data_IF_631028513649
#
_entry.id   IF_631028513649
#
_cell.length_a   1.000
_cell.length_b   1.000
_cell.length_c   1.000
_cell.angle_alpha   90.00
_cell.angle_beta   90.00
_cell.angle_gamma   90.00
#
_symmetry.space_group_name_H-M   'P 1'
#
loop_
_entity.id
_entity.type
_entity.pdbx_description
1 polymer ?
#
# COMPACT_ATOMS: atom_id res chain seq x y z
N UNK A 1 -4.97 -9.32 1.92
CA UNK A 1 -5.22 -9.08 3.08
C UNK A 1 -5.93 -7.78 2.72
N UNK A 2 -7.18 -7.05 3.55
CA UNK A 2 -7.47 -5.92 3.48
C UNK A 2 -7.13 -5.01 4.53
N UNK A 3 -7.52 -3.81 4.64
CA UNK A 3 -6.87 -2.60 5.66
C UNK A 3 -7.07 -3.12 7.01
N UNK A 4 -5.99 -2.90 7.51
CA UNK A 4 -5.56 -2.63 9.04
C UNK A 4 -6.89 -1.97 10.35
N UNK A 5 -7.70 -3.09 10.60
CA UNK A 5 -8.68 -2.31 11.49
C UNK A 5 -8.65 -1.41 12.74
N UNK A 6 -7.12 -2.00 12.84
CA UNK A 6 -5.94 -1.08 13.91
C UNK A 6 -5.76 0.36 13.80
N UNK A 7 -5.88 0.26 12.63
CA UNK A 7 -5.72 2.21 12.02
C UNK A 7 -6.47 2.54 11.70
N UNK A 8 -6.85 3.26 12.60
CA UNK A 8 -8.47 4.03 12.55
C UNK A 8 -8.93 4.84 10.99
N UNK A 9 -7.89 5.43 10.32
CA UNK A 9 -8.51 5.67 9.56
C UNK A 9 -8.97 4.47 8.31
N UNK A 10 -8.23 4.00 7.95
CA UNK A 10 -9.14 2.59 7.41
C UNK A 10 -9.99 1.85 8.24
N UNK A 11 -10.38 2.11 9.16
CA UNK A 11 -11.70 1.48 9.96
C UNK A 11 -12.67 2.55 9.95
N UNK A 12 -12.63 2.88 9.50
CA UNK A 12 -13.50 4.24 9.48
C UNK A 12 -13.89 4.42 8.04
N UNK A 13 -12.97 4.21 6.97
CA UNK A 13 -13.30 3.73 5.51
C UNK A 13 -14.47 3.12 5.60
N UNK A 14 -13.94 1.48 6.25
CA UNK A 14 -14.73 0.14 6.24
C UNK A 14 -15.89 -0.03 6.73
N UNK A 15 -16.24 1.51 7.31
CA UNK A 15 -18.09 1.61 7.76
C UNK A 15 -18.36 2.24 6.51
N UNK A 16 -17.81 2.76 5.44
CA UNK A 16 -18.30 3.07 4.14
C UNK A 16 -18.66 1.82 3.23
N UNK A 17 -20.04 1.88 2.50
CA UNK A 17 -20.98 0.45 1.75
C UNK A 17 -20.06 0.68 0.52
N UNK A 18 -19.50 2.05 0.06
CA UNK A 18 -19.40 2.14 -1.43
C UNK A 18 -18.11 1.90 -1.44
N UNK A 19 -17.32 2.52 -0.30
CA UNK A 19 -15.46 2.07 -0.32
C UNK A 19 -15.51 0.42 -0.40
N UNK A 20 -16.37 -0.40 0.61
CA UNK A 20 -16.37 -1.81 0.02
C UNK A 20 -16.98 -2.29 -1.19
N UNK A 21 -17.66 -1.92 -1.65
CA UNK A 21 -17.61 -2.40 -2.83
C UNK A 21 -16.45 -1.92 -4.02
N UNK A 22 -15.63 -0.22 -3.65
CA UNK A 22 -14.85 -0.25 -4.64
C UNK A 22 -13.77 -1.45 -4.33
N UNK A 23 -13.34 -1.87 -3.39
CA UNK A 23 -12.60 -3.33 -3.13
C UNK A 23 -13.11 -4.53 -3.92
N UNK A 24 -14.53 -4.31 -4.11
CA UNK A 24 -14.82 -5.53 -4.56
C UNK A 24 -14.52 -5.59 -6.39
N UNK A 25 -15.02 -4.46 -6.90
CA UNK A 25 -14.61 -4.35 -7.68
C UNK A 25 -13.49 -3.97 -8.47
N UNK A 26 -11.99 -3.86 -7.59
CA UNK A 26 -10.94 -4.08 -7.89
C UNK A 26 -10.44 -5.58 -8.46
N UNK A 27 -11.19 -6.36 -7.20
CA UNK A 27 -10.94 -7.65 -7.34
C UNK A 27 -11.86 -7.88 -8.51
N UNK A 28 -12.66 -7.91 -8.60
CA UNK A 28 -13.21 -8.04 -9.98
C UNK A 28 -12.71 -7.68 -11.75
N UNK A 29 -12.12 -6.78 -11.60
CA UNK A 29 -10.90 -6.17 -12.69
C UNK A 29 -9.68 -6.88 -12.74
N UNK A 30 -9.64 -7.56 -11.66
CA UNK A 30 -7.86 -7.98 -11.17
C UNK A 30 -8.27 -9.43 -11.93
N UNK A 31 -9.55 -9.88 -12.14
CA UNK A 31 -9.98 -11.12 -12.39
C UNK A 31 -10.31 -10.97 -14.11
N UNK A 32 -11.11 -10.09 -14.44
CA UNK A 32 -11.02 -9.67 -16.00
C UNK A 32 -10.20 -10.13 -16.39
N UNK A 33 -9.08 -9.07 -16.06
CA UNK A 33 -7.75 -8.73 -17.15
C UNK A 33 -6.76 -9.90 -17.08
N UNK A 34 -6.87 -10.82 -16.02
CA UNK A 34 -6.81 -11.94 -16.06
C UNK A 34 -7.61 -13.09 -17.13
N UNK A 35 -8.38 -12.90 -17.34
CA UNK A 35 -9.03 -13.79 -18.59
C UNK A 35 -9.16 -12.76 -19.43
N UNK A 36 -8.37 -11.66 -20.18
CA UNK A 36 -8.39 -10.75 -20.90
C UNK A 36 -10.03 -10.63 -21.29
N UNK A 37 -10.69 -9.91 -20.49
CA UNK A 37 -11.87 -9.17 -20.54
C UNK A 37 -11.68 -8.25 -20.53
N UNK A 38 -11.77 -7.35 -21.86
CA UNK A 38 -11.82 -5.78 -22.10
C UNK A 38 -13.42 -5.57 -22.22
N UNK A 39 -14.50 -6.10 -21.70
CA UNK A 39 -16.03 -5.56 -21.56
C UNK A 39 -16.46 -4.42 -20.84
N UNK A 40 -15.29 -4.10 -19.88
CA UNK A 40 -15.43 -2.80 -19.21
C UNK A 40 -15.58 -1.59 -20.22
N UNK A 41 -16.48 -0.36 -20.06
CA UNK A 41 -16.40 0.72 -20.72
C UNK A 41 -17.13 1.94 -19.73
N UNK A 42 -16.44 1.95 -18.67
CA UNK A 42 -16.74 2.88 -17.10
C UNK A 42 -15.67 3.21 -16.38
N UNK A 43 -15.06 4.15 -16.14
CA UNK A 43 -14.35 4.31 -14.92
C UNK A 43 -15.06 4.54 -13.55
N UNK A 44 -14.00 5.13 -12.67
CA UNK A 44 -14.63 4.92 -10.91
C UNK A 44 -13.82 6.79 -10.50
N UNK A 45 -14.28 7.69 -9.99
CA UNK A 45 -13.39 8.65 -8.95
C UNK A 45 -14.12 8.34 -7.55
N UNK A 46 -13.22 8.05 -6.98
CA UNK A 46 -13.25 7.59 -5.24
C UNK A 46 -12.34 8.47 -4.46
N UNK A 47 -12.41 9.56 -3.87
CA UNK A 47 -11.35 10.30 -2.98
C UNK A 47 -11.82 10.31 -1.74
N UNK A 48 -11.06 11.55 -0.60
CA UNK A 48 -11.38 11.83 0.49
C UNK A 48 -12.28 13.31 0.85
N UNK A 49 -12.06 13.96 1.50
CA UNK A 49 -11.98 15.32 1.69
C UNK A 49 -11.77 15.63 3.40
N UNK A 50 -11.16 16.43 3.97
CA UNK A 50 -10.42 16.37 5.10
C UNK A 50 -10.60 18.24 5.19
N UNK A 51 -10.05 18.28 6.38
CA UNK A 51 -9.70 20.13 6.40
C UNK A 51 -8.71 20.31 6.50
N UNK A 52 -8.09 21.36 5.63
CA UNK A 52 -6.65 21.66 5.37
C UNK A 52 -6.06 22.30 6.70
N UNK A 53 -6.80 22.89 8.06
CA UNK A 53 -6.24 23.58 8.96
C UNK A 53 -5.99 22.52 10.17
N UNK A 54 -7.23 22.18 10.22
CA UNK A 54 -7.53 20.84 11.60
C UNK A 54 -6.71 19.20 11.73
N UNK A 55 -5.72 19.02 12.06
CA UNK A 55 -4.81 17.96 11.98
C UNK A 55 -5.32 17.08 13.06
N UNK A 56 -4.56 16.16 13.49
CA UNK A 56 -5.30 15.10 14.63
C UNK A 56 -3.98 14.26 14.83
N UNK A 57 -3.84 13.79 15.99
CA UNK A 57 -2.80 13.12 16.75
C UNK A 57 -3.62 11.78 16.99
N UNK A 58 -2.43 10.71 17.37
CA UNK A 58 -3.20 9.93 17.77
C UNK A 58 -1.95 8.86 18.94
N UNK A 59 -2.05 8.25 19.95
CA UNK A 59 -1.31 7.85 21.13
C UNK A 59 -0.65 7.33 20.85
N UNK A 60 -1.49 5.75 20.05
CA UNK A 60 -0.52 4.94 19.56
C UNK A 60 0.25 4.10 18.82
N UNK A 61 -0.11 5.30 17.67
CA UNK A 61 0.59 5.21 16.25
C UNK A 61 0.96 6.40 15.14
N UNK A 62 1.77 6.37 14.48
CA UNK A 62 1.95 7.61 13.81
C UNK A 62 0.88 7.51 12.28
N UNK A 63 0.32 8.68 12.15
CA UNK A 63 -0.36 8.44 10.85
C UNK A 63 0.99 8.25 9.50
N UNK A 64 0.37 7.37 8.49
CA UNK A 64 0.89 6.96 7.25
C UNK A 64 1.30 8.28 6.85
N UNK A 65 3.12 8.09 6.41
CA UNK A 65 4.13 9.05 6.04
C UNK A 65 3.60 9.39 4.73
N UNK A 66 3.42 10.56 4.21
CA UNK A 66 2.64 10.80 2.77
C UNK A 66 1.37 10.48 2.83
N UNK A 67 0.47 11.22 3.48
CA UNK A 67 -1.14 10.97 3.42
C UNK A 67 -1.66 11.97 4.33
N UNK A 68 -2.95 12.24 3.96
CA UNK A 68 -3.95 12.87 4.73
C UNK A 68 -4.46 12.49 5.62
N UNK A 69 -3.99 11.49 6.26
CA UNK A 69 -4.65 10.87 7.09
C UNK A 69 -4.96 11.69 8.59
N UNK A 70 -3.51 12.16 8.54
CA UNK A 70 -3.70 13.13 10.02
C UNK A 70 -4.72 14.51 10.16
N UNK A 71 -5.10 14.63 8.76
CA UNK A 71 -6.22 15.57 8.68
C UNK A 71 -7.19 15.43 9.26
N UNK A 72 -8.31 16.24 9.67
CA UNK A 72 -9.77 15.99 10.04
C UNK A 72 -10.88 15.53 9.13
N UNK A 73 -11.20 14.39 9.11
CA UNK A 73 -12.42 13.93 8.05
C UNK A 73 -13.31 15.05 7.87
N UNK A 74 -14.04 15.17 6.82
CA UNK A 74 -15.39 16.36 6.85
C UNK A 74 -16.09 15.45 6.43
N UNK A 75 -17.24 15.62 7.39
CA UNK A 75 -18.57 14.72 6.98
C UNK A 75 -20.10 16.03 6.62
N UNK A 76 -20.87 15.34 6.02
CA UNK A 76 -21.51 15.89 5.21
C UNK A 76 -21.15 17.13 4.43
N UNK A 77 -20.33 16.68 3.74
CA UNK A 77 -19.86 17.75 2.61
C UNK A 77 -20.51 17.35 1.53
N UNK A 78 -21.06 17.99 0.10
CA UNK A 78 -21.83 17.70 -1.15
C UNK A 78 -20.46 18.27 -1.88
N UNK A 79 -20.50 17.17 -2.78
CA UNK A 79 -19.73 16.98 -4.01
C UNK A 79 -20.61 16.73 -5.23
N UNK A 80 -20.42 17.61 -5.80
CA UNK A 80 -21.43 18.02 -7.62
C UNK A 80 -20.21 17.25 -8.43
N UNK A 81 -20.48 16.07 -9.20
CA UNK A 81 -19.87 16.11 -10.43
C UNK A 81 -20.18 16.99 -11.70
N UNK A 82 -19.87 17.46 -12.07
CA UNK A 82 -19.74 18.16 -13.23
C UNK A 82 -19.14 17.95 -14.74
N UNK A 83 -19.67 17.76 -15.49
CA UNK A 83 -19.29 17.32 -17.05
C UNK A 83 -18.16 18.67 -17.72
N UNK A 84 -17.85 18.44 -18.92
CA UNK A 84 -16.97 19.33 -19.40
C UNK A 84 -18.23 20.76 -19.43
N UNK A 85 -19.34 20.55 -19.90
CA UNK A 85 -20.46 22.09 -20.19
C UNK A 85 -20.46 22.51 -18.83
N UNK A 86 -19.88 21.76 -17.45
CA UNK A 86 -20.61 22.21 -16.00
C UNK A 86 -21.80 21.84 -15.92
N UNK A 87 -22.67 21.04 -16.58
CA UNK A 87 -23.89 20.57 -15.87
C UNK A 87 -23.77 19.54 -15.37
N UNK A 88 -24.32 19.17 -14.05
CA UNK A 88 -24.21 17.99 -12.69
C UNK A 88 -24.79 16.76 -13.88
N UNK A 89 -24.14 15.84 -13.45
CA UNK A 89 -24.12 14.53 -13.99
C UNK A 89 -23.88 13.45 -12.57
N UNK A 90 -23.75 14.06 -11.59
CA UNK A 90 -23.94 12.97 -10.34
C UNK A 90 -23.79 14.30 -9.17
N UNK A 91 -23.96 13.19 -7.82
CA UNK A 91 -24.26 13.83 -6.62
C UNK A 91 -23.23 13.17 -5.28
N UNK A 92 -22.98 13.37 -4.69
CA UNK A 92 -22.52 12.32 -4.07
C UNK A 92 -22.66 13.59 -1.69
N UNK A 93 -22.89 13.16 -1.11
CA UNK A 93 -22.81 13.65 0.63
C UNK A 93 -21.94 12.67 1.34
N UNK A 94 -20.98 13.08 1.83
CA UNK A 94 -19.78 12.28 2.63
C UNK A 94 -20.69 12.03 4.09
N UNK A 95 -20.51 10.77 4.41
CA UNK A 95 -21.44 9.97 5.40
C UNK A 95 -20.78 10.77 6.83
N UNK A 96 -21.67 10.19 8.26
CA UNK A 96 -20.91 10.74 9.21
C UNK A 96 -19.87 9.88 10.38
N UNK A 97 -19.50 8.88 9.70
CA UNK A 97 -18.64 7.95 9.71
C UNK A 97 -17.28 8.81 10.17
N UNK A 98 -16.98 10.05 10.04
CA UNK A 98 -15.93 10.60 9.81
C UNK A 98 -14.27 10.07 8.69
N UNK A 99 -15.00 9.58 7.48
CA UNK A 99 -13.59 9.08 6.35
C UNK A 99 -13.51 10.18 5.61
N UNK A 100 -14.57 10.95 5.17
CA UNK A 100 -14.24 12.18 4.35
C UNK A 100 -14.34 11.58 2.81
N UNK A 101 -15.15 10.72 2.68
CA UNK A 101 -14.99 9.31 1.80
C UNK A 101 -15.77 9.93 0.32
N UNK A 102 -15.79 9.93 -0.67
CA UNK A 102 -16.93 9.86 -1.65
C UNK A 102 -16.29 9.35 -3.08
N UNK A 103 -17.50 8.59 -3.59
CA UNK A 103 -17.40 7.68 -4.62
C UNK A 103 -18.49 7.82 -5.68
N UNK A 104 -18.08 7.83 -7.00
CA UNK A 104 -18.61 7.79 -8.07
C UNK A 104 -18.36 6.50 -8.91
N UNK A 105 -19.27 5.97 -9.35
CA UNK A 105 -18.96 4.92 -10.27
C UNK A 105 -19.83 5.16 -11.92
N UNK A 106 -19.36 3.94 -12.75
CA UNK A 106 -20.52 3.77 -14.07
C UNK A 106 -19.82 5.00 -14.85
N UNK A 107 -18.89 5.82 -14.80
CA UNK A 107 -18.42 7.26 -15.37
C UNK A 107 -18.12 6.89 -16.84
N UNK A 108 -18.81 7.83 -17.76
CA UNK A 108 -18.04 7.62 -19.45
C UNK A 108 -16.61 8.51 -18.95
N UNK A 109 -15.55 7.59 -19.75
CA UNK A 109 -14.20 8.35 -19.73
C UNK A 109 -14.63 9.70 -20.47
N UNK A 110 -13.75 10.75 -19.69
CA UNK A 110 -13.39 12.49 -19.67
C UNK A 110 -13.12 13.10 -19.11
N UNK A 111 -13.30 13.98 -19.28
CA UNK A 111 -12.74 15.53 -18.19
C UNK A 111 -14.11 15.70 -17.29
N UNK A 112 -13.61 15.95 -15.75
CA UNK A 112 -14.81 16.45 -15.01
C UNK A 112 -14.34 17.27 -14.12
N UNK A 113 -15.23 17.75 -13.53
CA UNK A 113 -15.04 18.58 -12.33
C UNK A 113 -15.63 18.62 -11.09
N UNK A 114 -15.32 18.34 -10.20
CA UNK A 114 -15.69 18.17 -8.65
C UNK A 114 -15.71 19.62 -8.39
N UNK A 115 -16.79 19.05 -7.47
CA UNK A 115 -17.17 20.89 -6.62
C UNK A 115 -18.07 20.81 -5.21
N UNK A 116 -17.06 20.83 -4.24
CA UNK A 116 -16.77 20.37 -3.19
C UNK A 116 -17.65 21.87 -2.03
N UNK A 117 -18.40 21.58 -1.49
CA UNK A 117 -19.59 22.48 -1.12
C UNK A 117 -20.55 22.07 0.24
N UNK A 118 -19.87 22.78 1.96
CA UNK A 118 -20.03 22.53 2.73
C UNK A 118 -19.58 23.72 3.62
N UNK A 119 -21.09 23.98 4.66
CA UNK A 119 -20.90 24.92 5.54
C UNK A 119 -19.47 25.42 6.39
N UNK A 120 -19.36 27.01 6.53
CA UNK A 120 -18.29 26.70 7.06
C UNK A 120 -16.93 27.19 6.23
N UNK A 121 -16.89 26.62 5.00
CA UNK A 121 -15.83 26.13 4.03
C UNK A 121 -16.09 26.91 2.98
N UNK A 122 -15.18 27.34 1.91
CA UNK A 122 -14.41 27.73 1.00
C UNK A 122 -15.34 27.07 -0.44
N UNK A 123 -16.29 27.03 -1.27
CA UNK A 123 -16.39 26.43 -2.41
C UNK A 123 -15.20 26.15 -3.12
N UNK A 124 -14.75 24.95 -3.36
CA UNK A 124 -13.73 25.04 -4.16
C UNK A 124 -14.12 23.73 -5.22
N UNK A 125 -13.33 24.08 -6.26
CA UNK A 125 -13.77 23.20 -7.57
C UNK A 125 -12.20 22.29 -7.85
N UNK A 126 -12.32 21.39 -8.30
CA UNK A 126 -10.92 20.57 -8.51
C UNK A 126 -11.14 19.43 -10.20
N UNK A 127 -10.59 20.05 -11.22
CA UNK A 127 -10.84 19.07 -12.49
C UNK A 127 -9.98 17.48 -12.21
N UNK A 128 -10.85 16.47 -12.52
CA UNK A 128 -10.52 15.01 -12.70
C UNK A 128 -10.61 14.33 -13.91
N UNK A 129 -9.25 13.45 -14.73
CA UNK A 129 -9.74 12.51 -15.55
C UNK A 129 -10.06 11.06 -15.02
N UNK A 130 -11.21 11.02 -15.95
CA UNK A 130 -11.75 9.20 -15.50
C UNK A 130 -11.00 8.54 -16.75
N UNK A 131 -10.45 7.52 -16.97
CA UNK A 131 -10.28 6.48 -17.50
C UNK A 131 -10.98 5.27 -17.28
N UNK A 132 -10.91 4.71 -18.94
CA UNK A 132 -11.78 3.70 -19.19
C UNK A 132 -10.98 2.22 -18.22
N UNK A 133 -12.22 1.56 -17.36
CA UNK A 133 -11.43 0.38 -16.53
C UNK A 133 -10.59 1.13 -15.03
N UNK A 134 -10.56 2.35 -14.85
CA UNK A 134 -9.39 2.97 -14.29
C UNK A 134 -10.40 3.43 -12.87
N UNK A 135 -9.82 3.57 -11.33
CA UNK A 135 -10.28 4.60 -10.26
C UNK A 135 -9.42 5.53 -10.41
N UNK A 136 -10.02 6.57 -10.63
CA UNK A 136 -9.14 7.98 -10.60
C UNK A 136 -9.16 8.63 -8.66
N UNK A 137 -8.31 8.78 -8.33
CA UNK A 137 -8.05 9.13 -6.85
C UNK A 137 -8.02 10.19 -6.47
N UNK A 138 -8.71 11.18 -5.39
CA UNK A 138 -7.94 12.88 -5.27
C UNK A 138 -8.44 12.60 -3.90
N UNK A 139 -7.47 13.49 -3.36
CA UNK A 139 -7.57 13.49 -1.73
C UNK A 139 -7.51 15.38 -1.22
N UNK A 140 -8.78 15.63 -1.21
CA UNK A 140 -9.06 17.08 -1.18
C UNK A 140 -8.47 17.79 0.34
N UNK A 141 -8.27 18.54 0.53
CA UNK A 141 -8.10 19.65 1.85
C UNK A 141 -9.21 21.30 1.54
N UNK A 142 -9.94 21.05 2.15
CA UNK A 142 -10.73 22.45 2.08
C UNK A 142 -10.14 23.32 2.78
N UNK A 143 -10.41 24.52 2.71
CA UNK A 143 -9.94 25.70 3.26
C UNK A 143 -11.39 26.17 3.98
N UNK A 144 -11.21 26.66 5.40
CA UNK A 144 -11.65 27.32 6.21
C UNK A 144 -12.78 28.68 6.16
N UNK A 145 -13.60 28.96 6.48
CA UNK A 145 -13.70 30.58 6.23
C UNK A 145 -13.51 31.28 6.93
N UNK A 146 -12.13 31.39 8.08
CA UNK A 146 -11.42 31.48 9.02
C UNK A 146 -9.98 31.82 8.08
N UNK A 147 -9.77 30.98 7.19
CA UNK A 147 -8.59 31.49 6.45
C UNK A 147 -8.74 32.11 4.98
N UNK A 148 -8.09 32.73 4.33
CA UNK A 148 -8.12 33.45 2.81
C UNK A 148 -8.69 32.30 2.18
N UNK A 149 -9.61 32.52 1.08
CA UNK A 149 -9.78 32.26 -0.11
C UNK A 149 -8.93 31.44 -0.46
N UNK A 150 -8.83 30.54 -0.88
CA UNK A 150 -7.60 30.05 -2.16
C UNK A 150 -7.39 30.46 -3.13
N UNK A 151 -6.29 30.82 -4.14
CA UNK A 151 -6.31 31.82 -4.93
C UNK A 151 -5.84 30.33 -6.14
N UNK A 152 -6.39 30.66 -7.41
CA UNK A 152 -5.54 29.77 -8.24
C UNK A 152 -4.29 29.46 -8.33
N UNK A 153 -3.69 30.11 -7.78
CA UNK A 153 -1.60 30.45 -7.70
C UNK A 153 -1.71 30.14 -6.76
N UNK A 154 -1.95 29.65 -5.98
CA UNK A 154 -1.73 28.50 -4.74
C UNK A 154 -1.85 26.69 -5.10
N UNK A 155 -2.56 26.64 -6.17
CA UNK A 155 -2.36 25.02 -6.57
C UNK A 155 -1.01 24.73 -6.42
N UNK A 156 -0.02 25.55 -6.26
CA UNK A 156 1.88 24.63 -6.45
C UNK A 156 1.41 23.99 -4.76
N UNK A 157 0.17 23.47 -4.45
CA UNK A 157 0.33 22.28 -3.05
C UNK A 157 1.44 21.54 -3.80
N UNK A 158 2.51 21.29 -2.43
CA UNK A 158 2.97 20.11 -2.43
C UNK A 158 2.19 18.88 -3.15
N UNK A 159 1.88 18.49 -3.91
CA UNK A 159 1.47 17.46 -4.56
C UNK A 159 2.19 16.50 -3.71
N UNK A 160 1.91 15.55 -2.38
CA UNK A 160 2.21 14.42 -1.93
C UNK A 160 2.35 13.69 -3.11
N UNK A 161 3.12 13.64 -3.99
CA UNK A 161 3.18 12.60 -5.26
C UNK A 161 3.25 11.03 -4.46
N UNK A 162 2.25 10.69 -4.51
CA UNK A 162 1.84 8.77 -4.14
C UNK A 162 2.25 8.27 -5.25
N UNK A 163 4.11 8.22 -5.52
CA UNK A 163 4.12 7.17 -6.42
C UNK A 163 3.06 5.72 -6.21
N UNK A 164 1.92 6.03 -6.70
CA UNK A 164 1.23 4.90 -7.08
C UNK A 164 1.87 3.72 -7.63
N UNK A 165 2.02 2.70 -7.40
CA UNK A 165 2.96 1.41 -7.79
C UNK A 165 2.33 0.93 -9.06
N UNK A 166 1.43 1.85 -9.41
CA UNK A 166 0.31 1.78 -10.79
C UNK A 166 0.80 2.32 -11.69
N UNK A 167 1.15 3.57 -11.37
CA UNK A 167 1.51 4.91 -12.40
C UNK A 167 3.15 5.22 -12.75
N UNK A 168 3.00 4.45 -13.91
CA UNK A 168 4.15 4.57 -14.99
C UNK A 168 5.76 4.15 -14.11
N UNK A 169 5.58 2.78 -13.90
CA UNK A 169 6.59 2.47 -13.61
C UNK A 169 8.30 3.05 -12.96
N UNK A 170 8.59 3.64 -13.80
CA UNK A 170 9.37 4.98 -13.60
C UNK A 170 9.59 5.75 -12.59
N UNK A 171 8.42 6.11 -12.53
CA UNK A 171 8.56 7.53 -10.93
C UNK A 171 8.37 6.76 -10.07
N UNK A 172 7.76 5.55 -9.72
CA UNK A 172 7.56 5.08 -8.66
C UNK A 172 9.27 4.44 -8.01
N UNK A 173 9.87 3.69 -8.70
CA UNK A 173 11.48 3.57 -9.49
C UNK A 173 12.35 5.09 -8.93
N UNK A 174 11.69 6.02 -9.54
CA UNK A 174 12.98 7.39 -9.39
C UNK A 174 12.58 8.07 -8.23
N UNK A 175 11.37 7.81 -7.57
CA UNK A 175 11.67 8.70 -6.45
C UNK A 175 11.53 7.80 -5.23
N UNK A 176 11.49 6.59 -4.62
CA UNK A 176 11.91 5.71 -3.87
C UNK A 176 13.08 5.09 -4.33
N UNK A 177 13.09 4.59 -5.02
CA UNK A 177 14.41 3.67 -5.95
C UNK A 177 15.30 3.95 -6.97
N UNK A 178 15.81 4.63 -6.47
CA UNK A 178 16.96 5.07 -7.89
C UNK A 178 17.87 3.94 -8.14
N UNK A 179 17.37 2.37 -8.34
CA UNK A 179 18.25 1.61 -9.00
C UNK A 179 18.56 1.59 -9.97
N UNK A 180 19.56 2.67 -10.29
CA UNK A 180 20.90 2.87 -10.87
C UNK A 180 21.64 1.32 -10.56
N UNK A 181 21.56 0.29 -10.83
CA UNK A 181 22.36 -1.04 -10.91
C UNK A 181 23.52 -0.26 -11.17
N UNK A 182 24.41 0.42 -9.86
CA UNK A 182 25.46 0.86 -9.50
C UNK A 182 26.61 -0.51 -9.94
N UNK A 183 26.32 -1.22 -9.59
CA UNK A 183 27.11 -3.11 -8.98
C UNK A 183 26.88 -3.69 -9.50
N UNK A 184 26.62 -4.70 -9.98
CA UNK A 184 26.58 -6.45 -10.04
C UNK A 184 27.43 -7.21 -9.37
N UNK A 185 26.97 -8.00 -8.48
CA UNK A 185 28.01 -8.43 -7.61
C UNK A 185 27.68 -10.01 -8.07
N UNK A 186 29.19 -10.55 -8.87
CA UNK A 186 28.43 -12.20 -9.49
C UNK A 186 29.57 -12.91 -8.74
N UNK A 187 29.50 -13.94 -8.40
CA UNK A 187 29.60 -15.41 -7.54
C UNK A 187 30.31 -14.69 -6.21
N UNK A 188 29.48 -14.52 -5.37
CA UNK A 188 29.36 -14.61 -4.05
C UNK A 188 29.99 -16.08 -3.59
N UNK A 189 31.05 -16.01 -3.06
CA UNK A 189 31.90 -17.10 -2.85
C UNK A 189 31.04 -17.84 -1.58
N UNK A 190 30.19 -16.93 -0.50
CA UNK A 190 29.66 -17.12 0.40
C UNK A 190 28.31 -17.89 0.31
N UNK A 191 27.64 -17.72 -0.37
CA UNK A 191 26.41 -18.04 -1.47
C UNK A 191 26.91 -19.60 -2.40
N UNK A 192 28.02 -19.87 -2.41
CA UNK A 192 28.20 -21.19 -3.38
C UNK A 192 28.00 -22.28 -2.83
N UNK A 193 26.87 -23.21 -3.61
CA UNK A 193 26.08 -24.61 -3.22
C UNK A 193 25.20 -24.43 -2.41
N UNK A 194 24.07 -23.18 -2.03
CA UNK A 194 23.81 -22.26 -1.10
C UNK A 194 22.19 -22.23 -2.57
N UNK A 195 20.88 -22.41 -1.71
CA UNK A 195 19.89 -22.27 -2.75
C UNK A 195 18.98 -20.82 -1.50
N UNK A 196 19.03 -19.58 -2.28
CA UNK A 196 18.84 -18.26 -1.27
C UNK A 196 17.94 -18.38 -1.22
N UNK A 197 16.85 -18.37 0.17
CA UNK A 197 15.22 -18.27 0.31
C UNK A 197 14.56 -17.08 0.62
N UNK A 198 15.72 -15.90 1.47
CA UNK A 198 15.46 -14.35 1.76
C UNK A 198 16.42 -13.92 2.11
N UNK A 199 16.96 -12.51 1.31
CA UNK A 199 17.29 -11.90 1.92
C UNK A 199 16.83 -10.14 2.40
N UNK A 200 17.28 -9.69 2.91
CA UNK A 200 17.03 -8.09 3.79
C UNK A 200 17.79 -7.60 4.20
N UNK A 201 17.83 -6.37 2.99
CA UNK A 201 18.81 -5.07 3.56
C UNK A 201 18.73 -4.29 4.97
N UNK A 202 19.37 -4.37 6.27
CA UNK A 202 19.68 -3.48 7.05
C UNK A 202 20.47 -2.80 7.47
N UNK A 203 20.98 -1.79 7.98
CA UNK A 203 21.93 -1.12 8.42
C UNK A 203 23.03 -1.81 7.89
N UNK A 204 22.91 -1.33 6.76
CA UNK A 204 24.20 -1.52 5.35
C UNK A 204 24.86 -2.93 5.52
N UNK A 205 24.00 -3.78 6.14
CA UNK A 205 24.03 -5.18 6.35
C UNK A 205 22.97 -6.16 4.53
N UNK A 206 23.33 -7.11 4.35
CA UNK A 206 22.36 -8.45 4.31
C UNK A 206 22.31 -9.05 4.99
N UNK A 207 21.12 -9.33 5.74
CA UNK A 207 20.95 -10.58 6.37
C UNK A 207 20.09 -12.01 5.02
N UNK A 208 20.87 -13.22 4.95
CA UNK A 208 20.14 -13.71 4.00
C UNK A 208 20.26 -15.34 4.80
N UNK A 209 19.14 -15.53 4.33
CA UNK A 209 18.57 -17.20 4.87
C UNK A 209 18.88 -17.99 3.40
N UNK A 210 19.99 -18.80 3.24
CA UNK A 210 19.83 -19.85 1.97
C UNK A 210 20.16 -21.54 3.22
N UNK A 211 19.79 -22.11 2.06
CA UNK A 211 19.99 -23.78 2.84
C UNK A 211 20.88 -24.68 1.60
N UNK A 212 21.68 -25.38 2.28
CA UNK A 212 22.16 -26.25 1.68
C UNK A 212 21.25 -27.77 0.58
N UNK A 213 21.96 -28.14 0.38
CA UNK A 213 21.63 -29.27 -0.36
C UNK A 213 20.61 -30.34 0.44
N UNK A 214 20.93 -30.60 1.58
CA UNK A 214 20.20 -31.29 2.64
C UNK A 214 19.00 -30.27 3.16
N UNK A 215 18.90 -28.90 2.73
CA UNK A 215 18.16 -28.46 3.47
C UNK A 215 18.31 -27.88 4.56
N UNK A 216 19.61 -27.98 4.94
CA UNK A 216 20.19 -27.35 6.66
C UNK A 216 20.25 -25.89 6.05
N UNK A 217 19.40 -25.09 6.96
CA UNK A 217 19.46 -23.75 6.88
C UNK A 217 20.71 -22.56 7.31
N UNK A 218 20.79 -21.57 6.38
CA UNK A 218 22.39 -21.05 6.89
C UNK A 218 21.93 -19.67 6.66
N UNK A 219 22.38 -19.06 8.27
CA UNK A 219 21.96 -17.44 8.21
C UNK A 219 23.02 -16.50 8.11
N UNK A 220 23.14 -15.91 6.96
CA UNK A 220 24.62 -15.20 6.28
C UNK A 220 24.48 -13.82 6.78
N UNK A 221 25.07 -12.74 7.19
CA UNK A 221 25.12 -11.38 6.67
C UNK A 221 26.74 -11.40 5.93
N UNK A 222 26.40 -10.49 5.34
CA UNK A 222 26.96 -10.17 4.25
C UNK A 222 27.01 -8.60 3.99
N UNK A 223 28.47 -8.40 3.30
CA UNK A 223 28.38 -6.59 2.57
C UNK A 223 27.76 -6.44 1.55
N UNK A 224 26.98 -5.41 1.38
CA UNK A 224 26.05 -5.20 0.40
C UNK A 224 27.24 -4.55 -0.40
N UNK A 225 28.18 -3.76 -0.35
CA UNK A 225 29.14 -3.38 -1.34
C UNK A 225 29.93 -4.52 -2.17
N UNK A 226 30.11 -5.65 -1.41
CA UNK A 226 31.25 -6.78 -1.71
C UNK A 226 30.62 -7.72 -1.97
N UNK A 227 29.87 -8.35 -0.93
CA UNK A 227 29.15 -9.37 -1.30
C UNK A 227 29.82 -10.73 -0.05
N UNK A 228 31.00 -10.00 0.54
CA UNK A 228 31.98 -10.74 1.41
C UNK A 228 31.13 -10.78 2.81
N UNK A 229 31.37 -12.45 3.16
CA UNK A 229 30.63 -12.42 4.21
C UNK A 229 31.26 -12.16 5.26
N UNK A 230 30.57 -11.25 6.55
CA UNK A 230 30.98 -10.48 7.36
C UNK A 230 30.92 -11.48 8.93
N UNK A 231 29.79 -12.35 8.77
CA UNK A 231 29.12 -13.15 9.91
C UNK A 231 28.35 -14.57 9.18
N UNK A 232 28.45 -15.60 9.87
CA UNK A 232 27.51 -16.54 9.97
C UNK A 232 27.12 -16.81 11.49
N UNK A 233 25.83 -16.51 11.06
CA UNK A 233 24.41 -16.79 12.56
C UNK A 233 24.55 -18.23 12.72
N UNK A 234 24.19 -18.51 14.08
CA UNK A 234 24.26 -19.88 14.75
C UNK A 234 22.78 -20.20 14.41
N UNK A 235 22.51 -21.12 14.16
CA UNK A 235 21.15 -22.12 14.03
C UNK A 235 21.02 -23.07 14.75
N UNK A 236 21.65 -23.26 15.52
CA UNK A 236 21.82 -24.37 17.05
C UNK A 236 20.71 -23.53 17.97
N UNK A 237 19.52 -24.79 18.31
CA UNK A 237 18.81 -25.07 18.74
C UNK A 237 17.50 -24.47 18.46
N UNK A 238 17.49 -24.37 16.56
CA UNK A 238 16.13 -23.95 16.31
C UNK A 238 15.30 -25.63 16.06
N UNK A 239 14.17 -25.51 16.41
CA UNK A 239 13.23 -26.45 16.30
C UNK A 239 13.47 -27.27 14.92
N UNK A 240 13.88 -28.74 14.99
CA UNK A 240 14.07 -29.27 14.31
C UNK A 240 12.52 -30.37 13.94
N UNK A 241 11.64 -30.70 14.62
CA UNK A 241 10.27 -31.40 14.70
C UNK A 241 9.23 -30.78 14.84
N UNK A 242 8.19 -30.42 13.87
CA UNK A 242 7.00 -30.27 14.37
C UNK A 242 5.77 -30.97 15.50
N UNK A 243 5.46 -30.41 15.88
CA UNK A 243 4.35 -30.56 17.42
C UNK A 243 4.24 -31.91 17.26
N UNK A 244 3.91 -33.07 16.22
CA UNK A 244 3.46 -33.96 15.91
C UNK A 244 4.87 -34.96 15.97
N UNK A 245 6.22 -34.64 16.29
CA UNK A 245 7.56 -35.51 15.94
C UNK A 245 7.69 -35.53 14.94
N UNK A 246 7.48 -35.17 13.67
CA UNK A 246 7.48 -35.23 12.61
C UNK A 246 8.92 -34.30 12.26
N UNK A 247 9.72 -34.39 11.42
CA UNK A 247 11.01 -32.97 10.55
C UNK A 247 10.37 -32.70 10.25
N UNK A 248 10.54 -31.11 10.26
CA UNK A 248 10.38 -29.97 9.37
C UNK A 248 11.02 -30.13 8.28
N UNK A 249 10.22 -30.15 7.09
CA UNK A 249 10.76 -29.81 5.80
C UNK A 249 11.92 -28.59 5.76
N UNK A 250 11.78 -27.80 6.38
CA UNK A 250 12.79 -26.45 6.35
C UNK A 250 12.09 -26.34 8.04
N UNK A 251 13.84 -26.29 8.47
CA UNK A 251 13.62 -25.16 10.13
C UNK A 251 13.61 -24.17 10.19
N UNK A 252 14.18 -23.32 9.12
CA UNK A 252 13.70 -21.90 8.95
C UNK A 252 13.29 -21.73 7.49
N UNK A 253 11.95 -21.60 7.27
CA UNK A 253 11.64 -20.95 6.10
C UNK A 253 11.74 -19.18 5.46
N UNK A 254 11.55 -18.54 6.70
CA UNK A 254 11.63 -17.19 6.07
C UNK A 254 12.20 -16.07 7.47
N UNK A 255 12.48 -15.16 7.32
CA UNK A 255 13.35 -14.42 8.03
C UNK A 255 12.78 -12.76 7.95
N UNK A 256 12.20 -12.31 9.28
CA UNK A 256 12.25 -10.76 9.35
C UNK A 256 12.64 -9.92 10.33
N UNK A 257 12.74 -8.92 10.09
CA UNK A 257 12.94 -8.10 11.39
C UNK A 257 11.67 -7.65 11.66
N UNK A 258 11.83 -7.61 13.65
CA UNK A 258 10.71 -6.42 14.41
C UNK A 258 11.16 -5.13 14.32
N UNK A 259 9.99 -4.34 14.72
CA UNK A 259 10.70 -2.79 14.45
C UNK A 259 11.86 -2.23 15.47
N UNK A 260 12.24 -3.37 16.55
CA UNK A 260 12.98 -2.71 17.28
C UNK A 260 13.96 -3.36 16.95
N UNK A 261 14.47 -4.12 15.91
CA UNK A 261 15.63 -4.85 15.43
C UNK A 261 15.97 -6.25 15.84
N UNK A 262 14.80 -6.68 16.35
CA UNK A 262 15.12 -8.36 16.58
C UNK A 262 14.97 -9.24 15.13
N UNK A 263 16.17 -10.07 15.20
CA UNK A 263 16.12 -11.03 14.03
C UNK A 263 15.09 -12.16 14.18
N UNK A 264 13.47 -12.26 13.76
CA UNK A 264 12.94 -13.20 13.85
C UNK A 264 13.34 -14.42 13.01
N UNK A 265 12.91 -15.67 12.73
CA UNK A 265 12.42 -16.65 11.68
C UNK A 265 11.80 -17.12 12.24
N UNK A 266 10.71 -17.87 11.00
CA UNK A 266 9.73 -18.98 10.55
C UNK A 266 10.22 -20.10 10.42
N UNK A 267 9.74 -21.21 10.53
CA UNK A 267 9.77 -22.37 10.09
C UNK A 267 8.25 -22.75 9.91
N UNK A 268 8.15 -23.38 8.52
CA UNK A 268 7.44 -23.78 8.01
C UNK A 268 7.13 -25.28 7.29
N UNK A 269 5.94 -25.97 7.82
CA UNK A 269 5.58 -27.46 7.71
C UNK A 269 5.05 -27.52 6.09
N UNK A 270 4.83 -28.91 6.30
CA UNK A 270 4.80 -29.21 5.35
C UNK A 270 3.22 -29.34 4.40
N UNK A 271 3.37 -28.78 2.98
CA UNK A 271 1.86 -29.38 2.02
C UNK A 271 1.77 -30.89 2.30
N UNK A 272 0.37 -30.75 2.70
CA UNK A 272 -0.20 -32.67 3.19
C UNK A 272 0.12 -32.99 1.17
N UNK A 273 -0.09 -34.23 1.26
CA UNK A 273 -0.63 -34.90 -0.81
C UNK A 273 -2.09 -34.12 -0.25
N UNK A 274 -2.46 -33.73 -1.88
CA UNK A 274 -3.41 -33.50 -2.81
C UNK A 274 -4.08 -32.39 -1.88
N UNK A 275 -2.70 -30.86 -1.64
CA UNK A 275 -3.52 -29.54 -1.41
C UNK A 275 -3.66 -29.02 -0.34
N UNK A 276 -3.64 -29.63 0.47
CA UNK A 276 -3.45 -29.57 1.94
C UNK A 276 -2.28 -28.81 2.31
N UNK A 277 -2.26 -27.71 2.46
CA UNK A 277 -0.99 -26.68 3.14
C UNK A 277 -1.31 -26.55 4.69
N UNK A 278 -0.21 -26.47 5.55
CA UNK A 278 -0.66 -26.97 6.76
C UNK A 278 1.17 -25.48 6.99
N UNK A 279 0.93 -24.19 7.73
CA UNK A 279 1.58 -23.82 8.60
C UNK A 279 1.32 -23.63 9.76
N UNK A 280 2.85 -24.02 9.78
CA UNK A 280 2.86 -23.57 11.66
C UNK A 280 3.55 -22.25 11.53
N UNK A 281 3.53 -21.49 12.47
CA UNK A 281 4.66 -20.30 12.95
C UNK A 281 4.67 -20.22 14.32
N UNK A 282 6.04 -20.67 14.28
CA UNK A 282 6.21 -20.46 15.80
C UNK A 282 7.63 -19.11 15.81
#
# INVERSE_FOLDING_TARGET
EGCFHTYQPERQRLLNKDYCKQEGMRYARAIRAWFNDDSETTGCIMGTVKDKYNTLEHDLYKYKINSIDSYAPLNNVTIILQNENGEEVGRYTTDKEYNGLFVFTDLTPGNYNLVFDIEGFWKETEPIEVIVNETAFINKRLTDLEHEEPSDEEIEEEVLDYPHPDQDGDIAAAAYYNLTKETEITDIEALNGLTVRRAILRDNKYYVLAVDENKIPKLLVLNPATGELIKEMSTEGLVTEGYNGKELPYILSDIAFTIDGVLIGTNSTVIGKEGNAYQTGD
#
